data_IF_088974033832
#
_entry.id   IF_088974033832
#
_cell.length_a   1.000
_cell.length_b   1.000
_cell.length_c   1.000
_cell.angle_alpha   90.00
_cell.angle_beta   90.00
_cell.angle_gamma   90.00
#
_symmetry.space_group_name_H-M   'P 1'
#
loop_
_entity.id
_entity.type
_entity.pdbx_description
1 polymer ?
#
# COMPACT_ATOMS: atom_id res chain seq x y z
N UNK A 1 1.36 -5.04 35.02
CA UNK A 1 1.73 -4.59 33.97
C UNK A 1 1.93 -5.73 32.55
N UNK A 2 0.98 -5.30 31.99
CA UNK A 2 0.30 -5.78 30.70
C UNK A 2 1.13 -5.89 29.69
N UNK A 3 1.52 -7.06 29.53
CA UNK A 3 2.41 -7.06 28.29
C UNK A 3 1.71 -6.45 27.26
N UNK A 4 2.93 -5.70 26.51
CA UNK A 4 2.97 -4.75 25.21
C UNK A 4 3.11 -5.63 23.85
N UNK A 5 1.92 -6.09 23.60
CA UNK A 5 1.92 -6.94 22.18
C UNK A 5 2.98 -6.42 21.21
N UNK A 6 3.87 -6.96 21.09
CA UNK A 6 4.45 -5.99 19.71
C UNK A 6 3.72 -5.71 18.49
N UNK A 7 3.73 -4.94 18.09
CA UNK A 7 2.96 -4.73 16.54
C UNK A 7 4.19 -5.55 15.72
N UNK A 8 3.18 -6.20 14.88
CA UNK A 8 4.15 -6.92 13.66
C UNK A 8 4.12 -5.80 12.26
N UNK A 9 5.28 -5.68 11.85
CA UNK A 9 5.97 -5.32 10.58
C UNK A 9 6.69 -6.42 9.98
N UNK A 10 6.00 -5.98 8.71
CA UNK A 10 6.10 -6.96 7.37
C UNK A 10 6.73 -6.10 6.53
N UNK A 11 8.74 -6.58 6.45
CA UNK A 11 9.14 -6.29 5.60
C UNK A 11 10.40 -7.32 5.65
N UNK A 12 11.00 -6.56 4.47
CA UNK A 12 12.12 -7.77 4.17
C UNK A 12 12.91 -6.76 3.23
N UNK A 13 14.63 -7.09 2.93
CA UNK A 13 15.31 -6.41 2.27
C UNK A 13 15.01 -6.40 1.30
N UNK A 14 14.47 -7.48 0.62
CA UNK A 14 13.95 -7.75 -0.78
C UNK A 14 13.40 -6.36 -1.80
N UNK A 15 12.19 -5.46 -0.64
CA UNK A 15 11.60 -4.61 -0.87
C UNK A 15 12.45 -3.64 -1.35
N UNK A 16 13.89 -3.54 -1.35
CA UNK A 16 14.66 -2.27 -1.03
C UNK A 16 15.34 -1.93 -2.10
N UNK A 17 15.32 -0.99 -3.21
CA UNK A 17 16.40 -0.50 -4.05
C UNK A 17 17.11 1.30 -3.66
N UNK A 18 17.90 1.06 -3.69
CA UNK A 18 18.67 2.85 -3.00
C UNK A 18 18.82 3.18 -4.63
N UNK A 19 19.36 2.63 -5.68
CA UNK A 19 19.77 3.22 -6.47
C UNK A 19 17.91 2.55 -7.46
N UNK A 20 17.51 3.63 -7.59
CA UNK A 20 16.01 3.26 -8.13
C UNK A 20 15.59 4.30 -9.57
N UNK A 21 17.08 5.19 -9.59
CA UNK A 21 17.25 5.84 -10.73
C UNK A 21 16.30 7.60 -10.87
N UNK A 22 15.46 7.88 -9.67
CA UNK A 22 14.99 9.11 -9.05
C UNK A 22 15.85 9.55 -8.01
N UNK A 23 14.97 10.76 -7.59
CA UNK A 23 15.98 11.39 -6.66
C UNK A 23 14.56 11.23 -5.57
N UNK A 24 13.92 10.12 -5.64
CA UNK A 24 12.30 9.78 -4.43
C UNK A 24 13.28 8.41 -3.99
N UNK A 25 13.31 9.24 -2.55
CA UNK A 25 13.68 7.96 -1.60
C UNK A 25 12.46 7.09 -1.31
N UNK A 26 11.50 6.67 -2.17
CA UNK A 26 10.49 6.01 -2.20
C UNK A 26 10.15 4.33 -1.98
N UNK A 27 11.36 4.32 -2.82
CA UNK A 27 11.91 2.51 -3.14
C UNK A 27 12.87 1.77 -2.13
N UNK A 28 13.13 2.85 -0.71
CA UNK A 28 13.93 2.09 0.43
C UNK A 28 13.51 3.60 1.49
N UNK A 29 11.98 3.93 1.42
CA UNK A 29 11.77 4.72 2.53
C UNK A 29 10.92 3.99 3.59
N UNK A 30 10.79 2.32 3.10
CA UNK A 30 10.65 1.70 3.93
C UNK A 30 11.86 0.75 5.25
N UNK A 31 12.65 0.83 4.50
CA UNK A 31 14.28 0.64 5.50
C UNK A 31 14.58 1.63 6.56
N UNK A 32 14.41 3.06 6.11
CA UNK A 32 14.22 3.74 6.53
C UNK A 32 13.12 4.21 8.07
N UNK A 33 12.79 3.76 7.82
CA UNK A 33 11.07 3.28 8.24
C UNK A 33 11.75 2.48 9.68
N UNK A 34 12.03 1.63 9.49
CA UNK A 34 12.35 0.25 10.21
C UNK A 34 13.28 0.62 11.21
N UNK A 35 14.49 0.97 10.48
CA UNK A 35 15.54 0.92 11.34
C UNK A 35 15.79 2.61 12.47
N UNK A 36 14.47 3.48 12.10
CA UNK A 36 14.65 4.74 13.08
C UNK A 36 13.82 4.06 14.18
N UNK A 37 12.82 3.10 14.05
CA UNK A 37 11.85 2.65 14.98
C UNK A 37 12.21 1.88 15.97
N UNK A 38 13.70 0.51 15.14
CA UNK A 38 14.36 -0.15 16.19
C UNK A 38 15.36 0.85 16.99
N UNK A 39 15.71 1.54 16.15
CA UNK A 39 16.80 2.67 17.24
C UNK A 39 15.80 3.02 18.49
N UNK A 40 14.55 3.86 18.15
CA UNK A 40 13.96 4.45 18.80
C UNK A 40 13.01 3.24 20.23
N UNK A 41 12.85 2.19 19.94
CA UNK A 41 13.22 0.65 20.60
C UNK A 41 11.74 0.48 21.06
N UNK A 42 11.09 1.10 19.38
CA UNK A 42 9.72 0.74 19.31
C UNK A 42 9.19 -0.78 19.80
N UNK A 43 8.01 -0.84 19.99
CA UNK A 43 7.67 -2.65 20.39
C UNK A 43 6.79 -3.15 19.18
N UNK A 44 8.27 -3.19 17.94
CA UNK A 44 7.61 -3.89 16.72
C UNK A 44 8.93 -5.36 17.20
N UNK A 45 7.83 -6.41 15.88
CA UNK A 45 8.29 -7.50 15.55
C UNK A 45 8.55 -7.37 13.90
N UNK A 46 9.66 -7.43 13.60
CA UNK A 46 9.53 -7.44 12.14
C UNK A 46 9.51 -8.67 11.76
N UNK A 47 8.85 -8.75 10.60
CA UNK A 47 8.50 -10.50 9.84
C UNK A 47 9.09 -10.35 8.60
N UNK A 48 9.77 -11.11 8.11
CA UNK A 48 10.06 -11.58 6.63
C UNK A 48 8.91 -12.43 5.82
N UNK A 49 8.49 -12.71 4.63
CA UNK A 49 7.84 -12.85 3.42
C UNK A 49 8.10 -13.38 2.75
N UNK A 50 7.31 -14.07 2.02
CA UNK A 50 7.43 -14.87 0.45
C UNK A 50 6.43 -13.55 -0.34
N UNK A 51 7.50 -13.35 -1.38
CA UNK A 51 7.03 -12.84 -2.90
C UNK A 51 5.53 -13.01 -3.06
N UNK A 52 4.75 -12.28 -3.81
CA UNK A 52 3.01 -12.42 -4.35
C UNK A 52 3.33 -12.72 -5.79
N UNK A 53 2.70 -13.61 -6.20
CA UNK A 53 2.63 -14.45 -7.74
C UNK A 53 2.01 -12.97 -8.26
N UNK A 54 2.56 -13.59 -9.54
CA UNK A 54 2.06 -12.20 -10.77
C UNK A 54 0.53 -12.63 -10.92
N UNK A 55 0.00 -13.24 -10.90
CA UNK A 55 -1.30 -13.98 -10.82
C UNK A 55 -2.41 -12.87 -9.90
N UNK A 56 -1.79 -12.81 -8.46
CA UNK A 56 -2.12 -11.84 -7.88
C UNK A 56 -2.31 -9.98 -8.43
N UNK A 57 -1.20 -9.70 -8.51
CA UNK A 57 -0.75 -8.88 -9.50
C UNK A 57 -2.31 -8.21 -10.18
N UNK A 58 -2.70 -9.38 -11.30
CA UNK A 58 -3.76 -9.22 -11.96
C UNK A 58 -5.17 -9.02 -11.37
N UNK A 59 -5.45 -9.13 -9.67
CA UNK A 59 -6.23 -8.57 -9.09
C UNK A 59 -6.36 -7.42 -9.66
N UNK A 60 -5.61 -6.44 -9.16
CA UNK A 60 -5.89 -4.88 -9.39
C UNK A 60 -4.91 -4.18 -11.00
N UNK A 61 -4.19 -4.90 -11.85
CA UNK A 61 -3.82 -4.81 -13.11
C UNK A 61 -3.97 -5.53 -14.09
N UNK A 62 -3.78 -4.67 -15.32
CA UNK A 62 -4.14 -5.60 -16.75
C UNK A 62 -2.88 -6.29 -16.41
N UNK A 63 -2.56 -7.81 -17.47
CA UNK A 63 -1.95 -8.65 -17.59
C UNK A 63 -0.78 -8.01 -18.38
N UNK A 64 -1.14 -7.59 -19.23
CA UNK A 64 -0.09 -6.94 -20.22
C UNK A 64 1.22 -6.09 -19.71
N UNK A 65 0.10 -5.31 -18.79
CA UNK A 65 1.15 -4.37 -18.00
C UNK A 65 1.77 -4.98 -17.12
N UNK A 66 1.48 -5.86 -16.12
CA UNK A 66 2.41 -6.79 -15.21
C UNK A 66 3.36 -7.22 -15.51
N UNK A 67 3.00 -8.24 -16.65
CA UNK A 67 3.95 -8.77 -17.34
C UNK A 67 5.16 -7.93 -17.89
N UNK A 68 4.55 -6.63 -18.62
CA UNK A 68 5.28 -6.05 -19.31
C UNK A 68 6.49 -5.27 -18.49
N UNK A 69 5.42 -4.93 -17.05
CA UNK A 69 6.76 -4.06 -15.89
C UNK A 69 7.78 -5.39 -15.19
N UNK A 70 7.20 -6.57 -15.01
CA UNK A 70 8.18 -7.32 -14.48
C UNK A 70 9.19 -7.94 -15.92
N UNK A 71 9.03 -8.31 -16.87
CA UNK A 71 9.91 -8.64 -18.00
C UNK A 71 10.52 -7.50 -18.89
N UNK A 72 10.51 -6.03 -17.78
CA UNK A 72 11.41 -4.78 -18.03
C UNK A 72 10.97 -4.67 -20.38
N UNK A 73 9.64 -4.89 -20.05
CA UNK A 73 9.28 -4.03 -21.38
C UNK A 73 8.82 -2.98 -21.42
N UNK A 74 7.41 -2.67 -20.16
CA UNK A 74 7.18 -1.46 -20.12
C UNK A 74 7.73 -1.07 -19.08
N UNK A 75 7.34 0.54 -19.07
CA UNK A 75 8.70 0.74 -17.57
C UNK A 75 7.65 1.13 -16.03
N UNK A 76 8.47 1.08 -15.44
CA UNK A 76 7.84 0.93 -14.29
C UNK A 76 7.19 2.61 -13.58
N UNK A 77 6.52 2.83 -11.84
CA UNK A 77 6.07 3.75 -11.34
C UNK A 77 7.21 4.98 -11.36
N UNK A 78 8.17 4.48 -11.79
CA UNK A 78 9.67 4.86 -11.66
C UNK A 78 10.58 6.10 -12.85
N UNK A 79 9.33 5.40 -14.29
CA UNK A 79 9.70 5.94 -15.28
C UNK A 79 10.80 4.83 -15.96
N UNK A 80 10.97 4.27 -15.60
CA UNK A 80 12.33 3.12 -15.91
C UNK A 80 11.74 1.57 -16.05
N UNK A 81 12.93 1.06 -16.85
CA UNK A 81 12.69 -0.78 -17.05
C UNK A 81 13.71 -1.31 -15.87
N UNK A 82 14.08 -0.87 -15.02
CA UNK A 82 15.30 -0.93 -14.19
C UNK A 82 15.11 -2.84 -13.33
N UNK A 83 15.82 -3.61 -13.27
CA UNK A 83 15.58 -5.22 -13.09
C UNK A 83 15.95 -4.94 -11.32
N UNK A 84 16.24 -4.56 -10.83
CA UNK A 84 16.30 -4.15 -9.35
C UNK A 84 15.07 -3.91 -9.07
N UNK A 85 14.63 -3.53 -9.38
CA UNK A 85 13.06 -2.22 -9.43
C UNK A 85 11.95 -3.75 -9.68
N UNK A 86 12.11 -3.69 -10.04
CA UNK A 86 11.21 -5.19 -11.33
C UNK A 86 10.98 -6.62 -9.80
N UNK A 87 12.18 -6.62 -9.71
CA UNK A 87 12.54 -8.03 -8.45
C UNK A 87 12.10 -7.99 -7.25
N UNK A 88 12.34 -6.58 -6.59
CA UNK A 88 11.56 -5.76 -5.31
C UNK A 88 9.86 -5.38 -5.55
N UNK A 89 9.25 -4.99 -6.67
CA UNK A 89 7.70 -4.68 -6.49
C UNK A 89 6.88 -5.91 -6.15
N UNK A 90 7.13 -7.16 -6.53
CA UNK A 90 5.91 -8.33 -5.75
C UNK A 90 6.53 -8.31 -4.24
N UNK A 91 7.83 -8.21 -3.94
CA UNK A 91 8.02 -7.87 -2.36
C UNK A 91 7.44 -6.54 -1.71
N UNK A 92 7.38 -5.67 -2.53
CA UNK A 92 6.56 -4.36 -2.02
C UNK A 92 5.17 -4.68 -1.88
N UNK A 93 4.55 -5.40 -2.38
CA UNK A 93 2.79 -5.70 -2.63
C UNK A 93 2.44 -6.55 -1.86
N UNK A 94 3.42 -7.70 -1.62
CA UNK A 94 3.51 -8.23 -0.21
C UNK A 94 3.66 -8.20 0.90
N UNK A 95 4.51 -7.20 1.51
CA UNK A 95 4.52 -6.52 2.41
C UNK A 95 3.29 -6.22 3.34
N UNK A 96 2.13 -5.20 2.21
CA UNK A 96 0.90 -4.74 2.37
C UNK A 96 -0.04 -5.99 2.67
N UNK A 97 -0.19 -7.36 1.38
CA UNK A 97 -1.12 -7.95 1.63
C UNK A 97 -1.13 -9.12 3.05
N UNK A 98 0.27 -9.13 3.34
CA UNK A 98 0.70 -10.13 4.96
C UNK A 98 0.18 -8.97 6.34
N UNK A 99 0.73 -8.15 6.05
CA UNK A 99 -0.18 -7.04 7.02
C UNK A 99 -1.41 -6.92 7.09
N UNK A 100 -2.30 -7.00 5.46
CA UNK A 100 -3.69 -7.14 5.63
C UNK A 100 -4.61 -8.14 6.31
N UNK A 101 -3.74 -9.32 5.73
CA UNK A 101 -4.06 -10.58 6.34
C UNK A 101 -3.83 -10.89 7.94
N UNK A 102 -2.73 -10.36 8.45
CA UNK A 102 -2.66 -10.73 9.70
C UNK A 102 -3.42 -10.18 10.56
N UNK A 103 -3.96 -8.31 10.18
CA UNK A 103 -4.71 -7.66 10.80
C UNK A 103 -6.58 -8.22 10.36
N UNK A 104 -6.42 -8.53 9.33
CA UNK A 104 -8.05 -8.81 9.16
C UNK A 104 -8.20 -10.65 9.74
N UNK A 105 -7.63 -11.54 9.84
CA UNK A 105 -7.31 -12.61 11.23
C UNK A 105 -7.43 -12.40 12.18
N UNK A 106 -6.21 -11.46 12.75
CA UNK A 106 -6.12 -11.50 14.19
C UNK A 106 -7.08 -10.53 14.96
N UNK A 107 -7.58 -9.07 14.11
CA UNK A 107 -8.17 -8.17 14.51
C UNK A 107 -6.66 -7.30 15.26
N UNK A 108 -5.75 -7.21 15.18
CA UNK A 108 -4.79 -6.93 15.70
C UNK A 108 -4.34 -5.72 14.66
N UNK A 109 -3.33 -4.67 14.95
CA UNK A 109 -3.43 -3.80 13.76
C UNK A 109 -1.46 -4.14 13.27
N UNK A 110 -1.13 -3.97 12.71
CA UNK A 110 -0.17 -4.03 11.38
C UNK A 110 0.46 -3.62 10.83
N UNK A 111 1.71 -3.73 10.34
CA UNK A 111 2.64 -2.35 10.00
C UNK A 111 3.62 -3.01 8.34
N UNK A 112 2.75 -2.42 6.87
CA UNK A 112 3.69 -2.13 5.89
C UNK A 112 4.31 -1.09 5.56
N UNK A 113 5.89 -0.81 5.88
CA UNK A 113 6.09 0.26 5.47
C UNK A 113 7.25 0.18 3.99
N UNK A 114 6.16 0.60 3.27
CA UNK A 114 6.95 0.80 2.05
C UNK A 114 6.67 2.03 1.46
N UNK A 115 6.95 2.76 0.45
CA UNK A 115 6.66 3.60 -0.54
C UNK A 115 5.01 3.51 -1.40
N UNK A 116 4.60 4.61 -1.56
CA UNK A 116 3.19 4.92 -1.89
C UNK A 116 2.35 3.71 -3.43
N UNK A 117 1.29 3.19 -3.01
CA UNK A 117 0.56 2.26 -4.35
C UNK A 117 -0.53 3.13 -5.40
N UNK A 118 -0.83 4.64 -4.43
CA UNK A 118 -1.88 5.42 -5.00
C UNK A 118 -2.12 5.84 -6.44
N UNK A 119 -1.25 5.96 -6.59
CA UNK A 119 -1.04 6.61 -8.42
C UNK A 119 -1.16 5.48 -9.25
N UNK A 120 -0.70 4.02 -8.99
CA UNK A 120 -0.77 3.27 -9.83
C UNK A 120 -2.17 2.65 -10.28
N UNK A 121 -2.69 2.73 -11.62
CA UNK A 121 -4.09 2.79 -11.99
C UNK A 121 -3.86 1.21 -12.24
N UNK A 122 -5.11 0.97 -13.59
CA UNK A 122 -5.14 -0.64 -13.91
C UNK A 122 -4.22 -1.11 -14.95
N UNK A 123 -3.30 0.06 -15.65
CA UNK A 123 -2.33 -0.45 -16.87
C UNK A 123 -1.66 0.68 -16.72
N UNK A 124 -1.16 1.46 -16.08
CA UNK A 124 0.03 2.07 -15.69
C UNK A 124 0.61 2.52 -14.21
N UNK A 125 1.89 2.74 -14.53
CA UNK A 125 2.47 3.24 -13.02
C UNK A 125 2.72 4.88 -13.16
N UNK A 126 2.67 5.61 -12.17
CA UNK A 126 3.28 6.96 -12.27
C UNK A 126 3.49 7.49 -10.32
N UNK A 127 3.79 8.32 -10.51
CA UNK A 127 4.39 9.06 -9.02
C UNK A 127 5.00 8.18 -7.97
N UNK A 128 5.91 7.29 -8.58
CA UNK A 128 6.55 6.51 -8.22
C UNK A 128 6.39 4.83 -7.72
N UNK A 129 4.52 5.01 -8.18
CA UNK A 129 3.77 3.75 -7.70
C UNK A 129 3.78 3.15 -8.64
N UNK A 130 4.04 1.91 -8.34
CA UNK A 130 3.96 1.08 -9.86
C UNK A 130 2.89 -0.11 -9.97
N UNK A 131 2.88 -0.83 -8.84
CA UNK A 131 1.59 -1.86 -8.39
C UNK A 131 0.68 -1.31 -7.41
N UNK A 132 -0.94 -0.82 -7.21
CA UNK A 132 -1.78 -0.53 -6.50
C UNK A 132 -1.64 -1.96 -5.27
N UNK A 133 -1.02 -1.83 -4.54
CA UNK A 133 -0.92 -2.84 -3.29
C UNK A 133 -2.00 -2.83 -2.72
N UNK A 134 -2.69 -1.42 -2.56
CA UNK A 134 -3.87 -1.67 -1.42
C UNK A 134 -5.07 -2.35 -2.01
N UNK A 135 -5.07 -2.39 -3.60
CA UNK A 135 -6.67 -3.08 -4.20
C UNK A 135 -6.19 -4.06 -3.95
N UNK A 136 -5.14 -4.86 -4.64
CA UNK A 136 -4.36 -5.80 -4.59
C UNK A 136 -4.85 -6.61 -2.75
N UNK A 137 -4.28 -6.81 -1.91
CA UNK A 137 -4.77 -6.56 -0.45
C UNK A 137 -6.34 -6.71 -0.52
N UNK A 138 -7.09 -5.47 -0.82
CA UNK A 138 -8.32 -5.21 -0.46
C UNK A 138 -9.29 -6.62 -1.26
N UNK A 139 -8.85 -6.93 -2.67
CA UNK A 139 -9.66 -8.20 -2.97
C UNK A 139 -8.95 -9.52 -3.09
N UNK A 140 -7.82 -9.64 -1.92
CA UNK A 140 -7.94 -10.64 -1.72
C UNK A 140 -8.01 -11.26 0.07
N UNK A 141 -8.08 -10.33 0.73
CA UNK A 141 -9.19 -10.54 1.48
C UNK A 141 -10.58 -10.35 1.54
N UNK A 142 -10.78 -9.77 0.34
CA UNK A 142 -12.46 -10.19 0.19
C UNK A 142 -12.67 -11.55 -0.05
N UNK A 143 -11.86 -12.26 -1.18
CA UNK A 143 -12.04 -13.41 -1.79
C UNK A 143 -11.80 -14.36 -0.22
N UNK A 144 -11.30 -13.75 0.94
CA UNK A 144 -11.28 -14.55 2.74
C UNK A 144 -12.55 -14.20 2.84
N UNK A 145 -13.64 -13.36 2.42
CA UNK A 145 -14.92 -13.36 2.83
C UNK A 145 -14.98 -12.04 3.70
N UNK A 146 -14.54 -11.24 3.80
CA UNK A 146 -14.39 -9.82 4.18
C UNK A 146 -15.66 -9.09 3.06
N UNK A 147 -16.72 -8.33 3.86
CA UNK A 147 -17.72 -7.65 2.85
C UNK A 147 -17.35 -6.76 2.50
N UNK A 148 -17.18 -5.74 3.66
CA UNK A 148 -16.58 -4.25 3.17
C UNK A 148 -15.34 -4.15 3.61
N UNK A 149 -14.30 -3.30 2.98
CA UNK A 149 -13.33 -3.19 3.48
C UNK A 149 -12.94 -1.23 3.01
N UNK A 150 -11.95 -1.17 3.96
CA UNK A 150 -11.93 0.38 4.03
C UNK A 150 -10.92 1.01 3.40
N UNK A 151 -10.32 1.81 2.78
CA UNK A 151 -9.14 2.21 1.87
C UNK A 151 -9.28 3.74 2.62
N UNK A 152 -8.35 4.43 3.74
CA UNK A 152 -8.28 5.09 3.98
C UNK A 152 -6.93 5.99 3.09
N UNK A 153 -6.31 6.65 2.31
CA UNK A 153 -6.00 7.62 2.00
C UNK A 153 -5.41 9.01 2.51
N UNK A 154 -4.80 9.00 3.38
CA UNK A 154 -4.24 10.38 4.12
C UNK A 154 -3.15 10.93 3.28
N UNK A 155 -2.66 10.45 2.16
CA UNK A 155 -1.36 11.43 1.48
C UNK A 155 -1.88 12.57 0.62
N UNK A 156 -1.62 13.65 0.84
CA UNK A 156 -2.10 14.97 0.24
C UNK A 156 -2.19 15.39 -1.43
N UNK A 157 -1.73 13.73 -2.24
CA UNK A 157 -2.26 13.64 -3.22
C UNK A 157 -3.37 13.01 -3.59
N UNK A 158 -4.46 13.21 -5.14
CA UNK A 158 -5.47 12.56 -4.73
C UNK A 158 -4.64 11.14 -5.58
N UNK A 159 -5.23 9.88 -4.64
CA UNK A 159 -5.56 8.89 -5.11
C UNK A 159 -6.10 8.09 -6.25
N UNK A 160 -5.70 8.26 -7.35
CA UNK A 160 -6.34 8.66 -8.70
C UNK A 160 -6.26 7.02 -8.80
N UNK A 161 -4.61 6.64 -8.89
CA UNK A 161 -4.84 4.92 -9.89
C UNK A 161 -6.08 4.47 -9.01
N UNK A 162 -5.67 4.43 -7.72
CA UNK A 162 -6.62 3.63 -6.30
C UNK A 162 -8.41 3.69 -6.76
N UNK A 163 -8.83 4.89 -7.13
CA UNK A 163 -10.12 5.70 -7.39
C UNK A 163 -10.16 4.86 -8.98
N UNK A 164 -9.08 4.70 -9.47
CA UNK A 164 -9.45 4.55 -11.57
C UNK A 164 -9.90 3.03 -10.93
N UNK A 165 -8.83 1.92 -10.74
CA UNK A 165 -8.90 0.85 -10.45
C UNK A 165 -10.34 -0.08 -9.87
N UNK A 166 -10.94 1.18 -8.70
CA UNK A 166 -11.86 0.36 -8.02
C UNK A 166 -13.32 0.59 -9.01
N UNK A 167 -13.50 1.45 -9.49
CA UNK A 167 -13.91 1.90 -10.98
C UNK A 167 -14.22 1.36 -12.06
N UNK A 168 -13.17 1.00 -12.28
CA UNK A 168 -12.93 0.18 -13.57
C UNK A 168 -13.29 -1.11 -12.99
N UNK A 169 -12.80 -1.96 -12.50
CA UNK A 169 -13.39 -3.24 -11.61
C UNK A 169 -14.63 -3.14 -11.29
N UNK A 170 -15.62 -2.51 -10.90
CA UNK A 170 -16.40 -2.18 -10.15
C UNK A 170 -16.90 -2.77 -8.55
N UNK A 171 -15.70 -2.38 -7.96
CA UNK A 171 -15.29 -3.37 -6.64
C UNK A 171 -16.17 -2.34 -5.48
N UNK A 172 -17.50 -2.25 -5.28
CA UNK A 172 -18.63 -1.89 -4.93
C UNK A 172 -17.77 -2.32 -3.30
N UNK A 173 -17.77 -3.23 -2.38
CA UNK A 173 -17.47 -3.49 -0.93
C UNK A 173 -16.05 -2.64 -0.72
N UNK A 174 -15.34 -1.91 -1.66
CA UNK A 174 -14.17 -1.05 -1.08
C UNK A 174 -14.90 0.20 -0.62
N UNK A 175 -14.59 0.64 0.26
CA UNK A 175 -15.05 2.27 0.31
C UNK A 175 -13.70 3.08 0.54
N UNK A 176 -13.55 3.63 -0.48
CA UNK A 176 -11.93 4.64 -0.88
C UNK A 176 -12.52 6.15 -0.25
N UNK A 177 -11.82 6.11 0.54
CA UNK A 177 -11.47 7.66 1.15
C UNK A 177 -10.27 8.24 0.74
N UNK A 178 -10.29 9.76 -0.35
CA UNK A 178 -8.62 10.00 -0.17
C UNK A 178 -8.77 11.65 -0.45
N UNK A 179 -7.66 12.37 1.24
CA UNK A 179 -7.85 13.44 1.55
C UNK A 179 -7.23 14.34 0.35
N UNK A 180 -6.26 13.65 -0.41
CA UNK A 180 -5.81 14.54 -1.90
C UNK A 180 -7.05 15.08 -2.39
N UNK A 181 -8.28 14.38 -2.48
CA UNK A 181 -9.33 14.85 -3.52
C UNK A 181 -9.93 16.52 -3.07
N UNK A 182 -9.30 16.38 -1.44
CA UNK A 182 -10.25 17.77 -0.51
C UNK A 182 -9.22 18.83 -0.68
N UNK A 183 -8.15 18.49 -0.03
CA UNK A 183 -6.72 19.01 0.97
C UNK A 183 -5.52 19.03 -0.28
N UNK A 184 -5.47 19.81 -0.68
CA UNK A 184 -4.28 19.79 -1.50
C UNK A 184 -3.06 20.39 -0.74
N UNK A 185 -3.21 20.89 0.27
CA UNK A 185 -2.37 21.89 0.34
C UNK A 185 -1.78 21.84 2.22
N UNK A 186 -0.75 21.75 2.78
CA UNK A 186 -0.79 22.48 4.49
C UNK A 186 -1.51 23.00 4.69
N UNK A 187 -2.22 24.29 4.10
CA UNK A 187 -2.88 25.78 5.21
C UNK A 187 -4.57 24.83 5.16
N UNK A 188 -4.88 23.44 4.17
CA UNK A 188 -6.02 23.02 5.21
C UNK A 188 -5.86 21.92 6.42
N UNK A 189 -4.61 21.45 6.55
CA UNK A 189 -4.35 20.59 7.51
C UNK A 189 -5.14 20.94 8.71
N UNK A 190 -5.10 22.10 9.54
CA UNK A 190 -5.92 22.25 10.98
C UNK A 190 -7.67 22.07 10.42
N UNK A 191 -8.28 22.50 9.60
CA UNK A 191 -9.65 21.55 9.21
C UNK A 191 -9.61 20.42 9.40
N UNK A 192 -8.82 19.87 8.12
CA UNK A 192 -9.02 18.14 8.06
C UNK A 192 -8.45 17.74 9.29
N UNK A 193 -7.71 17.63 10.14
CA UNK A 193 -7.51 17.32 11.53
C UNK A 193 -8.87 17.33 12.56
N UNK A 194 -9.55 18.81 12.67
CA UNK A 194 -10.80 18.94 13.22
C UNK A 194 -12.07 17.80 12.56
N UNK A 195 -12.11 17.00 11.50
CA UNK A 195 -12.85 16.72 10.52
C UNK A 195 -12.67 14.99 10.73
N UNK A 196 -11.29 15.03 11.39
CA UNK A 196 -10.94 13.45 11.21
C UNK A 196 -11.34 12.54 11.78
N UNK A 197 -11.94 12.99 13.02
CA UNK A 197 -13.00 12.06 13.59
C UNK A 197 -14.31 11.80 13.35
N UNK A 198 -14.78 12.16 12.88
CA UNK A 198 -16.38 12.29 11.83
C UNK A 198 -15.56 11.29 10.39
N UNK A 199 -14.34 11.75 9.81
CA UNK A 199 -13.88 10.94 8.44
C UNK A 199 -13.77 9.38 8.93
N UNK A 200 -13.84 9.18 10.12
CA UNK A 200 -13.21 8.06 10.82
C UNK A 200 -14.83 6.97 10.62
N UNK A 201 -15.95 7.62 11.19
CA UNK A 201 -17.12 7.41 11.41
C UNK A 201 -17.12 6.48 10.31
N UNK A 202 -16.84 7.12 9.03
CA UNK A 202 -17.76 6.40 7.55
C UNK A 202 -16.58 5.05 7.40
N UNK A 203 -15.55 4.38 8.38
CA UNK A 203 -15.04 3.39 7.89
C UNK A 203 -15.68 2.33 9.31
N UNK A 204 -17.12 2.38 10.06
CA UNK A 204 -17.19 1.94 11.25
C UNK A 204 -18.14 0.68 9.96
N UNK A 205 -17.90 -0.30 10.66
CA UNK A 205 -18.28 -1.65 10.12
C UNK A 205 -17.88 -2.34 8.43
N UNK A 206 -16.34 -1.92 8.44
CA UNK A 206 -15.62 -1.97 7.97
C UNK A 206 -14.74 -3.38 8.53
N UNK A 207 -15.04 -4.55 7.61
CA UNK A 207 -14.05 -5.88 8.18
C UNK A 207 -12.38 -5.42 8.34
N UNK A 208 -11.79 -4.45 7.11
CA UNK A 208 -10.37 -4.45 7.15
C UNK A 208 -10.61 -2.62 7.47
N UNK A 209 -9.74 -2.19 7.51
CA UNK A 209 -9.25 -0.68 7.29
C UNK A 209 -7.50 -0.54 6.76
N UNK A 210 -7.25 -0.49 5.58
CA UNK A 210 -6.23 0.12 5.37
C UNK A 210 -5.33 1.32 5.15
N UNK A 211 -4.92 2.32 5.97
CA UNK A 211 -4.38 3.42 5.67
C UNK A 211 -3.10 3.54 5.37
#
# INVERSE_FOLDING_TARGET
EGDINSVKVFFDDRMVVKDNGSFSPNSFKGQLCVDHWLKLKLPIEVNSFSKISREALYLAHDREYVDGVLDLTIANGYGSKDADMARSLPFVVSSLVEASLHSFLTGQASVSPTGGFHHASWSSGSGFCTFNGLVVAAQMIHQLGAKRIGIADFDQHFGDGTAQIIKHLGLDYIHHYTSGAEYISAAGADHWLKELPELLHEFEGCDLVIY
#
